data_IF_434473313054
#
_entry.id   IF_434473313054
#
_cell.length_a   1.000
_cell.length_b   1.000
_cell.length_c   1.000
_cell.angle_alpha   90.00
_cell.angle_beta   90.00
_cell.angle_gamma   90.00
#
_symmetry.space_group_name_H-M   'P 1'
#
loop_
_entity.id
_entity.type
_entity.pdbx_description
1 polymer ?
#
# COMPACT_ATOMS: atom_id res chain seq x y z
N UNK A 1 -45.99 -13.97 -32.22
CA UNK A 1 -44.88 -14.93 -33.00
C UNK A 1 -43.30 -15.29 -32.02
N UNK A 2 -44.12 -16.62 -31.86
CA UNK A 2 -42.81 -17.00 -31.09
C UNK A 2 -41.55 -17.61 -31.99
N UNK A 3 -40.84 -16.80 -30.56
CA UNK A 3 -39.68 -16.53 -30.39
C UNK A 3 -38.69 -17.40 -30.28
N UNK A 4 -37.67 -17.88 -31.81
CA UNK A 4 -36.79 -18.93 -30.91
C UNK A 4 -36.12 -18.92 -29.84
N UNK A 5 -35.83 -20.04 -29.23
CA UNK A 5 -35.22 -20.40 -28.05
C UNK A 5 -33.98 -20.41 -28.58
N UNK A 6 -32.86 -19.35 -27.93
CA UNK A 6 -31.48 -19.23 -28.05
C UNK A 6 -30.77 -20.57 -27.13
N UNK A 7 -30.02 -21.12 -27.74
CA UNK A 7 -29.06 -21.99 -27.17
C UNK A 7 -27.39 -21.59 -27.61
N UNK A 8 -26.64 -22.48 -27.07
CA UNK A 8 -25.03 -21.79 -27.12
C UNK A 8 -24.94 -22.71 -28.20
N UNK A 9 -25.40 -23.54 -28.95
CA UNK A 9 -25.09 -24.38 -30.66
C UNK A 9 -25.81 -23.10 -31.21
N UNK A 10 -26.93 -22.99 -30.80
CA UNK A 10 -27.42 -21.84 -32.06
C UNK A 10 -26.89 -20.55 -32.33
N UNK A 11 -26.36 -19.69 -30.96
CA UNK A 11 -25.89 -18.63 -31.00
C UNK A 11 -24.32 -19.17 -31.89
N UNK A 12 -23.61 -19.99 -31.53
CA UNK A 12 -22.74 -20.19 -32.40
C UNK A 12 -23.06 -20.41 -34.00
N UNK A 13 -24.15 -20.75 -34.47
CA UNK A 13 -24.31 -21.05 -35.71
C UNK A 13 -24.70 -19.93 -36.42
N UNK A 14 -25.09 -18.51 -35.72
CA UNK A 14 -25.21 -17.46 -36.28
C UNK A 14 -23.83 -17.44 -37.15
N UNK A 15 -24.32 -17.01 -38.39
CA UNK A 15 -23.49 -16.11 -39.30
C UNK A 15 -23.25 -14.44 -39.29
N UNK A 16 -22.39 -13.75 -39.53
CA UNK A 16 -22.28 -12.49 -39.51
C UNK A 16 -23.41 -11.96 -41.20
N UNK A 17 -23.74 -11.13 -40.62
CA UNK A 17 -24.50 -10.57 -42.25
C UNK A 17 -23.25 -8.70 -42.30
N UNK A 18 -23.72 -7.91 -43.63
CA UNK A 18 -23.50 -7.06 -43.71
C UNK A 18 -23.86 -5.76 -43.04
N UNK A 19 -25.04 -6.51 -42.36
CA UNK A 19 -25.52 -5.42 -41.34
C UNK A 19 -25.72 -6.03 -40.46
N UNK A 20 -25.91 -5.22 -38.60
CA UNK A 20 -26.29 -5.90 -37.60
C UNK A 20 -27.77 -6.66 -37.69
N UNK A 21 -27.79 -7.82 -37.05
CA UNK A 21 -28.63 -8.40 -36.80
C UNK A 21 -29.04 -9.20 -35.67
N UNK A 22 -29.94 -8.46 -34.96
CA UNK A 22 -30.64 -9.06 -33.60
C UNK A 22 -31.90 -9.88 -33.78
N UNK A 23 -31.09 -11.34 -33.25
CA UNK A 23 -32.14 -12.29 -32.98
C UNK A 23 -32.29 -12.29 -31.42
N UNK A 24 -33.65 -12.60 -30.82
CA UNK A 24 -34.52 -12.20 -29.57
C UNK A 24 -34.64 -13.89 -29.35
N UNK A 25 -34.77 -14.10 -27.89
CA UNK A 25 -34.33 -15.30 -27.13
C UNK A 25 -36.44 -15.36 -26.93
N UNK A 26 -36.85 -16.61 -27.22
CA UNK A 26 -38.32 -16.96 -26.63
C UNK A 26 -38.67 -17.70 -25.54
N UNK A 27 -37.29 -16.87 -24.54
CA UNK A 27 -38.35 -17.95 -23.30
C UNK A 27 -37.22 -16.36 -22.36
N UNK A 28 -36.87 -15.25 -22.50
CA UNK A 28 -36.91 -14.33 -21.73
C UNK A 28 -37.22 -13.39 -23.13
N UNK A 29 -38.37 -12.40 -22.28
CA UNK A 29 -38.97 -11.33 -23.33
C UNK A 29 -37.93 -9.92 -23.09
N UNK A 30 -37.47 -9.97 -23.59
CA UNK A 30 -36.60 -8.33 -23.62
C UNK A 30 -35.19 -8.55 -24.16
N UNK A 31 -34.81 -10.43 -23.96
CA UNK A 31 -33.35 -10.46 -24.15
C UNK A 31 -33.23 -10.90 -25.65
N UNK A 32 -31.71 -11.04 -26.32
CA UNK A 32 -31.40 -11.55 -27.10
C UNK A 32 -30.30 -11.33 -27.53
N UNK A 33 -29.12 -11.59 -28.98
CA UNK A 33 -27.91 -11.68 -29.27
C UNK A 33 -28.20 -10.81 -30.88
N UNK A 34 -27.16 -9.95 -30.68
CA UNK A 34 -26.84 -9.15 -31.92
C UNK A 34 -25.63 -9.87 -32.32
N UNK A 35 -25.42 -9.74 -33.48
CA UNK A 35 -24.24 -10.22 -34.63
C UNK A 35 -24.15 -8.96 -35.02
N UNK A 36 -22.65 -8.65 -34.99
CA UNK A 36 -22.39 -7.35 -35.65
C UNK A 36 -21.36 -7.86 -37.32
N UNK A 37 -21.46 -7.22 -38.43
CA UNK A 37 -20.65 -7.37 -39.91
C UNK A 37 -19.21 -8.12 -39.49
N UNK A 38 -18.39 -7.59 -38.10
CA UNK A 38 -17.46 -8.24 -38.12
C UNK A 38 -17.14 -9.53 -37.57
N UNK A 39 -18.47 -10.30 -36.90
CA UNK A 39 -18.70 -11.88 -36.46
C UNK A 39 -19.23 -11.60 -34.96
N UNK A 40 -18.42 -10.54 -34.24
CA UNK A 40 -18.59 -10.26 -32.76
C UNK A 40 -20.35 -10.37 -32.70
N UNK A 41 -20.68 -11.06 -31.60
CA UNK A 41 -21.93 -11.23 -30.95
C UNK A 41 -21.81 -10.90 -29.79
N UNK A 42 -23.06 -10.35 -29.23
CA UNK A 42 -23.41 -9.92 -28.02
C UNK A 42 -24.50 -10.04 -27.69
N UNK A 43 -24.33 -10.52 -26.25
CA UNK A 43 -26.15 -10.21 -25.67
C UNK A 43 -26.40 -9.21 -24.90
N UNK A 44 -27.73 -9.20 -25.20
CA UNK A 44 -28.51 -7.52 -25.02
C UNK A 44 -29.68 -7.50 -24.29
N UNK A 45 -30.26 -6.98 -23.23
CA UNK A 45 -31.37 -6.41 -23.20
C UNK A 45 -32.24 -5.04 -24.04
N UNK A 46 -33.72 -5.49 -24.14
CA UNK A 46 -34.52 -4.38 -24.58
C UNK A 46 -35.46 -4.54 -24.36
N UNK A 47 -36.03 -3.29 -23.74
CA UNK A 47 -37.51 -3.06 -22.36
C UNK A 47 -37.99 -1.59 -22.98
N UNK A 48 -39.01 -1.00 -22.93
CA UNK A 48 -39.30 -0.48 -22.42
C UNK A 48 -40.02 0.27 -20.93
N UNK A 49 -39.25 1.47 -20.29
CA UNK A 49 -39.44 1.52 -18.71
C UNK A 49 -40.07 2.96 -18.68
N UNK A 50 -41.17 3.64 -18.18
CA UNK A 50 -41.74 4.85 -17.42
C UNK A 50 -41.90 5.70 -19.54
N UNK A 51 -41.90 4.80 -20.42
CA UNK A 51 -42.04 5.88 -21.58
C UNK A 51 -40.52 5.78 -22.50
N UNK A 52 -39.64 5.26 -21.71
CA UNK A 52 -38.45 5.20 -22.75
C UNK A 52 -38.26 3.53 -22.96
N UNK A 53 -37.28 3.96 -24.40
CA UNK A 53 -36.66 2.57 -24.35
C UNK A 53 -35.77 2.44 -23.88
N UNK A 54 -35.14 1.39 -23.06
CA UNK A 54 -34.06 0.85 -22.40
C UNK A 54 -33.03 -0.21 -23.41
N UNK A 55 -32.18 -0.05 -23.96
CA UNK A 55 -31.45 -0.64 -24.75
C UNK A 55 -29.83 -0.70 -24.03
N UNK A 56 -29.48 -2.09 -23.61
CA UNK A 56 -28.03 -2.54 -22.51
C UNK A 56 -27.61 -3.84 -23.14
N UNK A 57 -26.38 -3.87 -23.27
CA UNK A 57 -25.27 -5.13 -23.46
C UNK A 57 -25.27 -5.95 -22.20
N UNK A 58 -25.55 -7.01 -22.31
CA UNK A 58 -25.41 -7.91 -21.13
C UNK A 58 -24.46 -8.95 -20.78
N UNK A 59 -23.75 -9.27 -22.38
CA UNK A 59 -21.87 -9.28 -22.21
C UNK A 59 -21.81 -10.06 -23.76
N UNK A 60 -20.29 -10.13 -23.50
CA UNK A 60 -20.02 -11.01 -24.92
C UNK A 60 -20.60 -12.41 -25.13
N UNK A 61 -21.07 -12.85 -26.52
CA UNK A 61 -21.47 -14.45 -26.15
C UNK A 61 -20.03 -15.48 -27.02
N UNK A 62 -18.62 -14.62 -26.78
CA UNK A 62 -17.15 -15.27 -26.96
C UNK A 62 -17.17 -16.31 -26.05
N UNK A 63 -17.31 -15.05 -24.64
CA UNK A 63 -16.83 -15.17 -23.05
C UNK A 63 -18.12 -15.54 -22.05
N UNK A 64 -19.59 -15.87 -22.32
CA UNK A 64 -20.23 -16.15 -21.71
C UNK A 64 -21.60 -17.53 -22.10
N UNK A 65 -21.68 -17.88 -21.54
CA UNK A 65 -22.92 -18.71 -21.83
C UNK A 65 -24.14 -18.40 -22.29
N UNK A 66 -25.67 -19.00 -23.12
CA UNK A 66 -26.78 -18.47 -22.90
C UNK A 66 -27.40 -18.14 -21.71
N UNK A 67 -27.18 -19.30 -21.08
CA UNK A 67 -28.03 -19.50 -19.91
C UNK A 67 -27.32 -18.46 -18.63
N UNK A 68 -25.97 -18.22 -18.52
CA UNK A 68 -25.54 -16.66 -17.84
C UNK A 68 -25.87 -15.78 -18.17
N UNK A 69 -25.95 -15.78 -20.05
CA UNK A 69 -26.70 -13.94 -20.32
C UNK A 69 -28.06 -14.09 -19.95
N UNK A 70 -28.96 -15.11 -20.24
CA UNK A 70 -30.52 -15.28 -19.47
C UNK A 70 -30.69 -14.77 -18.28
N UNK A 71 -29.85 -15.32 -17.55
CA UNK A 71 -30.16 -14.98 -15.55
C UNK A 71 -29.31 -13.45 -15.55
N UNK A 72 -28.50 -12.97 -15.85
CA UNK A 72 -28.11 -11.65 -16.03
C UNK A 72 -29.10 -10.24 -16.44
N UNK A 73 -29.96 -11.16 -17.77
CA UNK A 73 -30.71 -10.04 -18.15
C UNK A 73 -31.48 -10.06 -17.55
N UNK A 74 -32.43 -11.33 -16.95
CA UNK A 74 -33.26 -11.69 -15.83
C UNK A 74 -33.65 -10.59 -14.75
N UNK A 75 -31.67 -10.41 -14.27
CA UNK A 75 -31.95 -9.45 -12.81
C UNK A 75 -31.78 -8.29 -13.45
N UNK A 76 -30.98 -7.51 -14.76
CA UNK A 76 -31.44 -6.51 -15.52
C UNK A 76 -32.83 -6.06 -15.09
N UNK A 77 -33.27 -6.94 -16.29
CA UNK A 77 -34.91 -6.30 -16.34
C UNK A 77 -35.75 -6.34 -15.17
N UNK A 78 -35.53 -7.37 -14.55
CA UNK A 78 -36.03 -7.02 -12.77
C UNK A 78 -35.47 -5.70 -12.27
N UNK A 79 -34.36 -5.21 -12.15
CA UNK A 79 -34.09 -3.81 -11.73
C UNK A 79 -34.40 -3.05 -12.33
N UNK A 80 -34.94 -2.79 -13.66
CA UNK A 80 -35.24 -1.20 -14.21
C UNK A 80 -37.04 -1.36 -13.84
N UNK A 81 -37.68 -2.49 -13.78
CA UNK A 81 -38.69 -2.64 -13.44
C UNK A 81 -38.79 -2.05 -11.80
N UNK A 82 -37.91 -2.36 -11.23
CA UNK A 82 -38.06 -1.86 -9.70
C UNK A 82 -37.81 -0.29 -9.78
N UNK A 83 -37.61 -0.25 -10.84
CA UNK A 83 -36.98 1.57 -11.15
C UNK A 83 -35.56 2.23 -10.68
N UNK A 84 -34.87 0.84 -9.94
CA UNK A 84 -33.49 0.48 -9.91
C UNK A 84 -32.89 1.29 -11.28
N UNK A 85 -31.81 2.06 -11.06
CA UNK A 85 -30.59 1.75 -12.08
C UNK A 85 -30.25 0.35 -12.27
N UNK A 86 -30.52 -0.33 -13.84
CA UNK A 86 -30.26 -1.23 -14.07
C UNK A 86 -28.46 -1.48 -13.82
N UNK A 87 -27.56 -2.51 -13.51
CA UNK A 87 -26.47 -2.44 -13.08
C UNK A 87 -25.87 -2.61 -13.97
N UNK A 88 -24.74 -1.81 -14.34
CA UNK A 88 -24.00 -1.64 -15.64
C UNK A 88 -23.48 -2.82 -16.17
N UNK A 89 -23.67 -3.33 -17.80
CA UNK A 89 -23.00 -4.62 -17.73
C UNK A 89 -21.55 -4.37 -17.79
N UNK A 90 -21.00 -5.94 -17.48
CA UNK A 90 -19.53 -6.12 -17.42
C UNK A 90 -18.65 -5.24 -18.02
N UNK A 91 -19.19 -5.04 -19.34
CA UNK A 91 -18.49 -4.43 -20.09
C UNK A 91 -18.28 -3.15 -20.26
N UNK A 92 -19.43 -2.20 -19.51
CA UNK A 92 -19.77 -0.86 -19.29
C UNK A 92 -18.93 -0.21 -18.01
N UNK A 93 -18.87 -1.22 -17.18
CA UNK A 93 -18.50 -0.60 -15.88
C UNK A 93 -17.12 0.14 -15.82
N UNK A 94 -17.03 1.19 -15.13
CA UNK A 94 -16.10 2.38 -15.45
C UNK A 94 -15.30 2.33 -14.15
N UNK A 95 -13.95 2.03 -14.33
CA UNK A 95 -12.92 2.06 -13.52
C UNK A 95 -12.87 2.26 -12.15
N UNK A 96 -13.50 3.70 -12.10
CA UNK A 96 -13.45 4.36 -10.83
C UNK A 96 -14.59 3.60 -9.98
N UNK A 97 -15.75 2.59 -10.36
CA UNK A 97 -16.67 2.50 -9.60
C UNK A 97 -16.18 1.25 -9.02
N UNK A 98 -15.60 0.43 -9.46
CA UNK A 98 -14.59 -0.94 -8.82
C UNK A 98 -13.68 -0.23 -8.00
N UNK A 99 -12.79 0.63 -8.43
CA UNK A 99 -12.39 1.63 -7.79
C UNK A 99 -12.48 1.41 -6.02
N UNK A 100 -13.31 2.34 -6.20
CA UNK A 100 -14.47 2.74 -4.85
C UNK A 100 -14.65 1.95 -3.82
N UNK A 101 -15.51 0.41 -4.61
CA UNK A 101 -16.00 -0.33 -3.96
C UNK A 101 -14.77 -1.07 -3.75
N UNK A 102 -13.59 -1.55 -4.56
CA UNK A 102 -12.15 -1.98 -3.59
C UNK A 102 -11.49 -1.46 -2.68
N UNK A 103 -11.71 -0.05 -2.42
CA UNK A 103 -11.60 1.05 -1.51
C UNK A 103 -12.41 0.86 -0.24
N UNK A 104 -13.60 0.44 -0.27
CA UNK A 104 -14.52 0.29 0.86
C UNK A 104 -14.37 -0.70 1.09
N UNK A 105 -14.32 -1.91 0.65
CA UNK A 105 -14.34 -3.39 1.34
C UNK A 105 -13.08 -3.44 2.09
N UNK A 106 -11.71 -2.71 1.51
CA UNK A 106 -10.28 -2.64 2.17
C UNK A 106 -10.00 -1.73 3.25
N UNK A 107 -10.98 -0.52 3.82
CA UNK A 107 -11.01 0.51 4.70
C UNK A 107 -11.37 -0.34 5.89
N UNK A 108 -11.86 -1.29 6.58
CA UNK A 108 -11.27 -2.34 7.19
C UNK A 108 -10.46 -2.99 7.40
N UNK A 109 -9.72 -3.41 6.11
CA UNK A 109 -8.46 -4.42 6.38
C UNK A 109 -7.00 -3.54 6.62
N UNK A 110 -7.55 -2.20 6.26
CA UNK A 110 -6.09 -1.07 6.32
C UNK A 110 -6.19 -0.09 7.12
N UNK A 111 -4.45 -0.53 7.99
CA UNK A 111 -4.45 0.57 9.12
C UNK A 111 -4.80 1.78 8.14
N UNK A 112 -5.14 3.13 9.28
CA UNK A 112 -5.25 4.22 8.49
C UNK A 112 -4.40 4.88 7.98
N UNK A 113 -3.58 4.78 8.45
CA UNK A 113 -2.45 5.68 7.39
C UNK A 113 -1.49 4.80 6.03
N UNK A 114 -2.14 4.17 5.94
CA UNK A 114 -2.10 2.93 4.55
C UNK A 114 -3.38 3.35 4.00
N UNK A 115 -4.28 2.93 3.95
CA UNK A 115 -5.77 3.88 3.27
C UNK A 115 -5.41 5.40 3.27
N UNK A 116 -5.10 6.06 3.87
CA UNK A 116 -4.58 7.35 3.55
C UNK A 116 -3.55 7.60 2.21
N UNK A 117 -2.77 6.94 2.43
CA UNK A 117 -1.55 6.69 1.46
C UNK A 117 -2.18 6.19 0.23
N UNK A 118 -2.85 5.15 0.33
CA UNK A 118 -3.24 4.44 -1.00
C UNK A 118 -3.90 5.84 -1.64
N UNK A 119 -5.31 6.10 -1.12
CA UNK A 119 -5.75 6.94 -1.18
C UNK A 119 -5.14 8.41 -2.35
N UNK A 120 -4.02 8.56 -1.90
CA UNK A 120 -3.38 9.29 -2.26
C UNK A 120 -2.37 9.27 -3.67
N UNK A 121 -2.03 7.95 -3.59
CA UNK A 121 -1.48 7.15 -4.98
C UNK A 121 -2.69 6.89 -5.74
N UNK A 122 -3.79 6.30 -5.66
CA UNK A 122 -5.15 6.12 -6.42
C UNK A 122 -5.69 7.57 -6.79
N UNK A 123 -5.76 8.60 -6.47
CA UNK A 123 -6.04 9.84 -6.80
C UNK A 123 -4.84 10.66 -7.67
N UNK A 124 -4.06 10.64 -7.12
CA UNK A 124 -2.73 11.20 -8.19
C UNK A 124 -1.64 10.59 -9.19
N UNK A 125 -1.77 9.12 -8.74
CA UNK A 125 -1.54 8.23 -9.94
C UNK A 125 -2.06 7.10 -10.87
N UNK A 126 -3.25 6.83 -10.37
CA UNK A 126 -4.00 5.97 -11.13
C UNK A 126 -5.07 6.47 -11.84
N UNK A 127 -6.16 7.33 -11.17
CA UNK A 127 -6.82 7.86 -11.54
C UNK A 127 -6.46 8.51 -13.02
N UNK A 128 -5.85 9.52 -12.70
CA UNK A 128 -5.19 10.08 -14.23
C UNK A 128 -5.45 9.37 -15.24
N UNK A 129 -4.86 8.23 -15.35
CA UNK A 129 -4.70 7.58 -16.37
C UNK A 129 -6.36 6.37 -16.75
N UNK A 130 -6.92 5.59 -15.84
CA UNK A 130 -7.66 5.04 -15.93
C UNK A 130 -9.17 5.26 -15.80
N UNK A 131 -9.34 6.25 -15.08
CA UNK A 131 -10.73 6.94 -14.88
C UNK A 131 -11.02 7.30 -16.20
N UNK A 132 -12.86 6.90 -16.34
CA UNK A 132 -13.41 6.67 -17.63
C UNK A 132 -13.07 5.64 -18.51
N UNK A 133 -12.32 4.59 -18.45
CA UNK A 133 -12.54 3.63 -18.98
C UNK A 133 -12.86 2.45 -18.53
N UNK A 134 -13.56 1.81 -19.27
CA UNK A 134 -14.19 0.10 -18.89
C UNK A 134 -13.23 -0.79 -17.93
N UNK A 135 -13.58 -1.01 -16.84
CA UNK A 135 -12.74 -2.45 -16.14
C UNK A 135 -12.69 -3.17 -16.75
N UNK A 136 -13.44 -3.82 -17.66
CA UNK A 136 -12.89 -4.84 -18.61
C UNK A 136 -11.59 -4.59 -20.11
N UNK A 137 -11.77 -3.54 -20.45
CA UNK A 137 -10.91 -3.16 -21.39
C UNK A 137 -9.46 -2.68 -21.32
N UNK A 138 -9.21 -3.31 -19.72
CA UNK A 138 -8.00 -2.75 -19.42
C UNK A 138 -7.08 -3.66 -19.16
N UNK A 139 -6.18 -3.52 -20.39
CA UNK A 139 -5.15 -4.83 -20.81
C UNK A 139 -4.01 -4.73 -20.09
N UNK A 140 -3.09 -5.71 -20.25
CA UNK A 140 -1.82 -5.87 -19.79
C UNK A 140 -0.60 -4.64 -20.28
N UNK A 141 -0.69 -4.75 -22.16
CA UNK A 141 -0.04 -3.48 -22.26
C UNK A 141 -0.16 -2.06 -21.78
N UNK A 142 -1.29 -1.74 -21.77
CA UNK A 142 -1.87 -0.80 -21.03
C UNK A 142 -1.49 -0.01 -19.63
N UNK A 143 -1.63 -1.35 -18.88
CA UNK A 143 -0.73 -1.20 -17.59
C UNK A 143 0.80 -1.02 -17.56
N UNK A 144 1.56 -1.76 -18.40
CA UNK A 144 2.67 -1.53 -18.94
C UNK A 144 3.29 -0.23 -19.53
N UNK A 145 2.16 -0.04 -20.07
CA UNK A 145 2.68 1.37 -20.85
C UNK A 145 2.47 2.77 -19.56
N UNK A 146 1.20 2.56 -18.73
CA UNK A 146 1.18 3.26 -17.73
C UNK A 146 2.50 3.40 -16.52
N UNK A 147 2.34 2.01 -16.18
CA UNK A 147 3.82 1.89 -15.58
C UNK A 147 5.54 2.62 -15.76
N UNK A 148 5.50 2.37 -17.08
CA UNK A 148 6.88 3.10 -17.77
C UNK A 148 6.41 4.55 -17.63
N UNK A 149 5.23 4.87 -17.83
CA UNK A 149 5.28 6.87 -17.90
C UNK A 149 5.81 7.18 -16.47
N UNK A 150 5.50 6.32 -14.97
CA UNK A 150 6.21 6.33 -14.21
C UNK A 150 7.77 6.27 -13.50
N UNK A 151 8.44 5.86 -15.10
CA UNK A 151 9.72 5.75 -14.50
C UNK A 151 10.61 6.50 -13.87
N UNK A 152 10.32 8.50 -14.05
CA UNK A 152 10.78 9.11 -13.13
C UNK A 152 10.83 9.45 -11.88
N UNK A 153 9.90 8.29 -10.91
CA UNK A 153 9.32 8.17 -9.82
C UNK A 153 8.87 7.00 -9.50
N UNK A 154 10.04 5.96 -9.94
CA UNK A 154 9.84 4.46 -9.88
C UNK A 154 9.63 4.33 -8.22
N UNK A 155 9.70 4.67 -6.88
CA UNK A 155 9.30 4.72 -5.61
C UNK A 155 7.58 4.84 -5.40
N UNK A 156 7.12 5.56 -6.58
CA UNK A 156 5.34 5.85 -6.30
C UNK A 156 4.89 5.12 -7.61
N UNK A 157 5.58 4.42 -8.36
CA UNK A 157 5.02 3.10 -9.58
C UNK A 157 4.75 2.23 -8.88
N UNK A 158 6.11 2.00 -8.23
CA UNK A 158 6.45 0.41 -7.49
C UNK A 158 4.86 0.15 -6.39
N UNK A 159 4.69 1.46 -5.65
CA UNK A 159 3.47 1.65 -4.21
C UNK A 159 2.21 1.62 -5.21
N UNK A 160 2.21 2.36 -6.54
CA UNK A 160 0.75 2.34 -7.12
C UNK A 160 0.49 0.63 -7.75
N UNK A 161 1.28 0.16 -8.19
CA UNK A 161 1.00 -1.20 -8.82
C UNK A 161 0.37 -2.04 -8.10
N UNK A 162 0.44 -2.33 -6.93
CA UNK A 162 -0.25 -3.38 -6.20
C UNK A 162 -1.52 -2.87 -5.44
N UNK A 163 -1.97 -1.90 -5.85
CA UNK A 163 -3.23 -0.56 -5.46
C UNK A 163 -4.25 -0.67 -6.96
N UNK A 164 -3.58 -0.22 -7.61
CA UNK A 164 -4.14 -1.19 -8.90
C UNK A 164 -4.40 -2.65 -9.55
N UNK A 165 -3.10 -3.12 -8.25
CA UNK A 165 -3.95 -5.14 -8.61
C UNK A 165 -4.92 -5.39 -7.40
N UNK A 166 -4.95 -4.58 -6.89
CA UNK A 166 -6.18 -4.68 -5.97
C UNK A 166 -7.22 -4.75 -6.79
N UNK A 167 -7.41 -3.22 -7.49
CA UNK A 167 -8.75 -2.93 -8.04
C UNK A 167 -9.23 -3.93 -9.13
N UNK A 168 -8.33 -4.44 -9.82
CA UNK A 168 -8.58 -5.42 -10.58
C UNK A 168 -9.08 -6.55 -10.09
N UNK A 169 -8.39 -7.21 -9.00
CA UNK A 169 -8.84 -8.56 -8.06
C UNK A 169 -10.38 -8.00 -7.89
N UNK A 170 -10.50 -6.83 -7.38
CA UNK A 170 -11.75 -6.32 -7.28
C UNK A 170 -13.13 -6.78 -8.43
N UNK A 171 -12.59 -6.44 -9.62
CA UNK A 171 -12.90 -6.57 -10.80
C UNK A 171 -13.17 -7.76 -11.14
N UNK A 172 -12.37 -8.34 -11.02
CA UNK A 172 -12.34 -10.50 -11.39
C UNK A 172 -13.55 -10.65 -10.57
N UNK A 173 -13.27 -10.69 -9.02
CA UNK A 173 -14.64 -11.17 -8.07
C UNK A 173 -15.56 -10.44 -8.30
N UNK A 174 -15.88 -9.30 -8.95
CA UNK A 174 -17.07 -8.95 -9.52
C UNK A 174 -18.23 -9.18 -10.73
N UNK A 175 -16.92 -10.13 -11.25
CA UNK A 175 -17.72 -11.24 -12.73
C UNK A 175 -17.23 -10.08 -13.59
N UNK A 176 -16.46 -8.88 -13.37
CA UNK A 176 -16.84 -8.09 -14.72
C UNK A 176 -15.31 -7.61 -15.66
N UNK A 177 -14.14 -8.61 -14.86
CA UNK A 177 -13.15 -9.81 -15.91
C UNK A 177 -13.04 -11.19 -15.45
N UNK A 178 -12.77 -11.91 -16.56
CA UNK A 178 -12.44 -13.21 -16.54
C UNK A 178 -11.37 -13.46 -15.06
N UNK A 179 -11.58 -14.56 -14.22
CA UNK A 179 -10.65 -14.71 -12.89
C UNK A 179 -9.35 -15.15 -13.68
N UNK A 180 -8.54 -14.60 -12.88
CA UNK A 180 -7.20 -14.91 -13.52
C UNK A 180 -6.54 -13.74 -14.42
N UNK A 181 -7.40 -13.10 -14.92
CA UNK A 181 -7.09 -11.93 -16.12
C UNK A 181 -6.52 -10.79 -15.27
N UNK A 182 -6.13 -10.87 -14.20
CA UNK A 182 -5.88 -8.97 -13.62
C UNK A 182 -4.59 -8.69 -14.53
N UNK A 183 -4.33 -7.69 -15.25
CA UNK A 183 -3.14 -7.16 -16.42
C UNK A 183 -2.30 -6.66 -15.17
N UNK A 184 -2.06 -6.56 -14.25
CA UNK A 184 -0.67 -6.42 -13.12
C UNK A 184 0.16 -7.42 -13.22
N UNK A 185 -0.38 -8.97 -13.25
CA UNK A 185 0.33 -10.17 -12.86
C UNK A 185 1.77 -9.95 -14.25
N UNK A 186 2.73 -10.39 -13.29
CA UNK A 186 4.16 -10.75 -13.77
C UNK A 186 4.59 -9.30 -14.50
N UNK A 187 4.04 -8.10 -14.42
CA UNK A 187 4.97 -6.69 -14.23
C UNK A 187 5.78 -6.43 -13.38
N UNK A 188 7.60 -6.46 -14.37
CA UNK A 188 8.48 -6.56 -13.49
C UNK A 188 8.34 -4.94 -12.92
N UNK A 189 8.59 -5.00 -10.91
CA UNK A 189 8.95 -3.65 -10.57
C UNK A 189 10.05 -3.52 -10.91
N UNK A 190 10.50 -2.14 -10.69
CA UNK A 190 12.00 -1.47 -10.57
C UNK A 190 13.12 -1.89 -9.41
N UNK A 191 13.96 -2.18 -10.00
CA UNK A 191 15.24 -2.42 -8.74
C UNK A 191 15.48 -1.01 -8.16
N UNK A 192 15.14 -1.17 -6.98
CA UNK A 192 15.63 -0.80 -6.04
C UNK A 192 17.32 -0.74 -5.82
N UNK A 193 18.06 0.17 -5.50
CA UNK A 193 18.97 0.25 -4.16
C UNK A 193 18.37 0.79 -2.89
N UNK A 194 18.25 -0.32 -1.78
CA UNK A 194 18.22 0.10 -0.52
C UNK A 194 19.11 1.54 -0.12
N UNK A 195 19.01 2.26 0.38
CA UNK A 195 19.33 3.45 1.12
C UNK A 195 20.15 2.56 2.31
N UNK A 196 20.77 3.18 2.72
CA UNK A 196 22.03 2.56 3.98
C UNK A 196 22.79 3.49 4.30
N UNK A 197 22.23 4.26 4.75
CA UNK A 197 22.46 5.89 5.37
C UNK A 197 22.47 5.70 7.19
N UNK A 198 23.80 5.17 7.56
CA UNK A 198 24.34 5.91 9.22
C UNK A 198 24.95 7.09 9.10
N UNK A 199 25.31 7.38 10.72
CA UNK A 199 26.00 8.65 10.86
C UNK A 199 27.16 7.87 11.36
N UNK A 200 28.55 8.46 11.26
CA UNK A 200 29.33 8.43 11.75
C UNK A 200 29.71 9.10 12.91
N UNK A 201 30.91 8.85 13.74
CA UNK A 201 30.82 8.96 15.33
C UNK A 201 30.94 10.79 15.11
N UNK A 202 31.87 11.26 14.19
CA UNK A 202 31.87 13.09 13.70
C UNK A 202 30.74 13.69 13.94
N UNK A 203 29.70 13.16 12.79
CA UNK A 203 28.21 13.13 12.65
C UNK A 203 27.14 13.04 13.90
N UNK A 204 27.54 12.50 14.61
CA UNK A 204 26.90 12.18 15.81
C UNK A 204 27.06 13.11 16.33
N UNK A 205 28.47 13.38 16.77
CA UNK A 205 29.23 14.59 17.61
C UNK A 205 28.63 16.30 17.36
N UNK A 206 28.71 16.41 16.23
CA UNK A 206 27.85 17.66 15.55
C UNK A 206 26.48 17.69 15.26
N UNK A 207 25.20 16.33 15.43
CA UNK A 207 24.19 16.49 15.60
C UNK A 207 23.89 16.84 17.44
N UNK A 208 25.26 16.27 17.88
CA UNK A 208 24.11 16.10 19.54
C UNK A 208 24.87 17.96 20.04
N UNK A 209 25.75 18.41 19.74
CA UNK A 209 26.61 19.80 19.77
C UNK A 209 25.13 20.71 19.05
N UNK A 210 24.36 20.73 18.24
CA UNK A 210 23.57 21.18 17.65
C UNK A 210 21.76 21.07 18.61
N UNK A 211 21.84 20.10 18.40
CA UNK A 211 20.81 20.09 19.65
C UNK A 211 20.54 20.48 20.88
N UNK A 212 21.92 20.47 21.93
CA UNK A 212 22.31 21.14 22.88
C UNK A 212 22.03 22.61 22.47
N UNK A 213 22.63 23.64 21.82
CA UNK A 213 22.34 24.51 20.64
C UNK A 213 20.96 25.09 20.94
N UNK A 214 19.98 23.81 20.62
CA UNK A 214 18.74 24.74 20.65
C UNK A 214 17.58 24.34 21.42
N UNK A 215 18.36 23.38 22.59
CA UNK A 215 17.88 22.73 23.45
C UNK A 215 16.63 24.53 24.46
N UNK A 216 16.94 25.25 24.57
CA UNK A 216 16.12 25.96 24.96
C UNK A 216 14.79 26.58 24.71
N UNK A 217 15.12 26.33 23.06
CA UNK A 217 14.08 26.83 22.05
C UNK A 217 13.17 25.93 21.38
N UNK A 218 13.66 24.96 21.31
CA UNK A 218 12.85 23.70 21.21
C UNK A 218 12.89 22.13 22.00
N UNK A 219 12.95 22.26 23.13
CA UNK A 219 13.24 21.33 24.16
C UNK A 219 12.37 19.74 23.95
N UNK A 220 10.91 19.70 23.42
CA UNK A 220 10.23 18.43 23.24
C UNK A 220 11.36 17.75 21.78
N UNK A 221 11.42 19.02 20.80
CA UNK A 221 12.14 18.33 19.49
C UNK A 221 13.34 17.73 19.85
N UNK A 222 14.03 18.15 20.04
CA UNK A 222 15.47 17.52 20.54
C UNK A 222 15.53 16.72 21.58
N UNK A 223 14.54 16.65 22.56
CA UNK A 223 14.22 15.31 23.64
C UNK A 223 14.14 14.16 22.01
N UNK A 224 12.85 14.45 21.35
CA UNK A 224 12.75 12.85 20.54
C UNK A 224 13.83 12.84 19.89
N UNK A 225 14.51 13.50 19.49
CA UNK A 225 15.79 12.96 18.56
C UNK A 225 16.47 12.49 19.34
N UNK A 226 16.79 12.66 20.90
CA UNK A 226 17.80 12.15 21.75
C UNK A 226 17.41 10.59 21.64
N UNK A 227 15.88 10.59 22.05
CA UNK A 227 15.44 9.48 22.44
C UNK A 227 15.55 8.63 21.06
N UNK A 228 15.05 9.14 19.71
CA UNK A 228 15.82 8.26 18.50
C UNK A 228 16.76 7.43 18.76
N UNK A 229 17.89 8.40 18.80
CA UNK A 229 19.47 8.15 18.55
C UNK A 229 19.86 7.07 19.69
N UNK A 230 19.33 7.08 21.48
CA UNK A 230 18.97 6.30 22.79
C UNK A 230 18.29 4.90 22.54
N UNK A 231 17.61 4.79 22.00
CA UNK A 231 16.77 3.86 22.06
C UNK A 231 16.25 3.03 20.13
N UNK A 232 17.01 3.74 19.26
CA UNK A 232 16.64 3.00 18.13
C UNK A 232 15.12 2.75 17.88
N UNK A 233 14.13 3.30 18.31
CA UNK A 233 12.39 3.59 18.06
C UNK A 233 12.37 4.00 16.97
N UNK A 234 10.99 3.70 16.18
CA UNK A 234 10.29 4.40 15.22
C UNK A 234 10.11 5.70 15.57
N UNK A 235 10.56 7.11 14.21
CA UNK A 235 9.77 8.34 14.72
C UNK A 235 8.19 8.24 15.83
N UNK A 236 7.38 7.46 15.00
CA UNK A 236 5.95 7.63 15.39
C UNK A 236 6.01 6.78 16.76
N UNK A 237 6.41 5.78 17.30
CA UNK A 237 6.59 4.61 18.65
C UNK A 237 7.40 5.73 19.76
N UNK A 238 7.91 6.78 19.22
CA UNK A 238 8.70 7.94 20.69
C UNK A 238 6.98 8.86 20.22
N UNK A 239 6.91 9.53 19.29
CA UNK A 239 5.83 10.75 19.04
C UNK A 239 4.79 9.73 19.84
N UNK A 240 4.05 8.87 19.86
CA UNK A 240 2.81 8.04 20.54
C UNK A 240 2.69 7.45 21.89
N UNK A 241 4.15 8.12 22.66
CA UNK A 241 4.52 7.19 24.17
C UNK A 241 3.24 7.97 24.87
N UNK A 242 2.88 6.90 25.77
CA UNK A 242 1.84 7.48 27.43
C UNK A 242 2.86 7.21 28.21
N UNK A 243 3.02 8.19 29.22
CA UNK A 243 3.65 7.58 30.36
C UNK A 243 3.18 6.58 31.19
N UNK A 244 1.77 5.83 31.15
CA UNK A 244 1.52 4.39 31.24
C UNK A 244 2.62 3.54 30.27
N UNK A 245 3.03 3.92 29.34
CA UNK A 245 3.71 2.82 28.48
C UNK A 245 5.33 2.99 28.95
N UNK A 246 5.57 3.89 30.26
CA UNK A 246 7.20 4.22 30.71
C UNK A 246 6.99 3.51 32.00
N UNK A 247 7.35 2.44 32.55
CA UNK A 247 7.51 1.96 34.00
C UNK A 247 8.50 0.79 33.64
N UNK A 248 9.11 0.30 35.05
CA UNK A 248 10.53 -0.09 35.27
C UNK A 248 11.79 -0.14 34.67
N UNK A 249 11.91 1.36 34.25
CA UNK A 249 13.00 1.55 33.23
C UNK A 249 13.02 1.06 31.82
N UNK A 250 11.61 0.53 30.94
CA UNK A 250 11.42 0.06 30.03
C UNK A 250 10.39 1.16 29.39
N UNK A 251 10.31 0.64 27.94
CA UNK A 251 8.99 1.22 27.28
C UNK A 251 7.97 0.24 26.64
N UNK A 252 6.74 -0.46 26.99
CA UNK A 252 5.76 -1.06 26.90
C UNK A 252 5.30 -0.14 25.34
N UNK A 253 5.74 -0.59 24.04
CA UNK A 253 5.07 -0.26 22.71
C UNK A 253 3.66 -1.21 22.56
N UNK A 254 2.47 -0.88 22.76
CA UNK A 254 1.16 -1.18 22.41
C UNK A 254 1.05 -1.78 20.89
N UNK A 255 1.30 -0.46 20.02
CA UNK A 255 0.45 -0.91 18.74
C UNK A 255 2.33 -0.37 17.82
N UNK A 256 3.42 -1.16 17.47
CA UNK A 256 3.92 -0.77 16.60
C UNK A 256 3.53 -1.21 15.56
N UNK A 257 4.27 -0.90 13.83
CA UNK A 257 4.13 -1.48 12.84
C UNK A 257 4.19 -2.79 12.99
N UNK A 258 4.92 -3.64 13.74
CA UNK A 258 5.30 -4.80 14.15
C UNK A 258 4.68 -5.57 15.50
N UNK A 259 3.30 -5.40 16.10
CA UNK A 259 2.87 -5.59 16.89
C UNK A 259 3.51 -5.09 18.27
N UNK A 260 3.15 -5.30 19.42
CA UNK A 260 3.46 -5.06 20.83
C UNK A 260 5.02 -5.25 21.04
N UNK A 261 6.25 -4.41 21.57
CA UNK A 261 7.38 -4.95 22.08
C UNK A 261 7.62 -4.07 23.40
N UNK A 262 8.77 -4.76 24.00
CA UNK A 262 9.32 -3.47 25.12
C UNK A 262 10.19 -3.22 24.43
N UNK A 263 10.90 -2.03 24.78
CA UNK A 263 12.10 -1.44 24.52
C UNK A 263 12.86 -1.39 26.19
N UNK A 264 14.41 -2.09 26.21
CA UNK A 264 14.77 -1.22 26.88
C UNK A 264 15.91 -0.51 26.99
N UNK A 265 15.91 0.22 28.20
CA UNK A 265 16.33 1.81 28.40
C UNK A 265 17.63 1.80 29.17
N UNK A 266 18.63 2.46 28.28
CA UNK A 266 20.10 2.82 29.07
C UNK A 266 19.99 3.96 29.94
N UNK A 267 20.83 3.53 30.92
CA UNK A 267 20.82 4.64 31.91
C UNK A 267 20.55 6.42 31.13
N UNK A 268 20.64 6.79 30.13
CA UNK A 268 20.76 8.12 29.44
C UNK A 268 19.76 8.38 28.98
N UNK A 269 18.87 7.17 28.13
CA UNK A 269 17.91 7.37 27.86
C UNK A 269 16.30 7.50 29.45
N UNK A 270 16.95 7.04 30.21
CA UNK A 270 16.54 7.17 31.56
C UNK A 270 15.89 8.41 32.18
N UNK A 271 17.09 8.96 31.85
CA UNK A 271 17.27 10.57 32.30
C UNK A 271 16.99 11.49 31.24
N UNK A 272 17.04 11.04 30.07
CA UNK A 272 15.89 11.97 29.08
C UNK A 272 14.39 12.34 29.76
N UNK A 273 13.93 10.90 29.75
CA UNK A 273 12.39 10.92 30.46
C UNK A 273 12.12 11.26 31.91
N UNK A 274 12.78 10.58 32.68
CA UNK A 274 12.73 11.15 33.94
C UNK A 274 12.75 12.96 33.91
N UNK A 275 13.15 13.35 33.70
CA UNK A 275 13.75 14.68 33.49
C UNK A 275 12.72 15.63 33.42
N UNK A 276 11.41 14.78 32.37
CA UNK A 276 10.41 15.42 31.83
C UNK A 276 9.19 15.78 32.73
N UNK A 277 8.66 16.85 32.58
CA UNK A 277 7.66 17.05 33.24
C UNK A 277 6.26 16.08 33.00
N UNK A 278 6.00 15.29 33.82
CA UNK A 278 4.59 14.36 33.81
C UNK A 278 3.22 15.53 33.61
N UNK A 279 3.17 15.65 32.14
CA UNK A 279 1.79 16.58 32.33
C UNK A 279 0.76 15.62 31.68
N UNK A 280 -0.30 14.97 31.67
CA UNK A 280 -1.58 14.24 31.36
C UNK A 280 -0.89 12.78 30.74
N UNK A 281 -1.88 12.45 29.62
CA UNK A 281 -1.64 10.88 29.53
C UNK A 281 -0.14 10.47 28.35
N UNK A 282 0.27 11.84 27.39
CA UNK A 282 0.82 11.28 26.69
C UNK A 282 2.45 12.43 26.86
N UNK A 283 3.48 11.86 26.58
CA UNK A 283 4.83 12.22 26.65
C UNK A 283 4.91 13.64 26.06
N UNK A 284 4.67 13.21 24.74
CA UNK A 284 4.35 14.55 23.45
C UNK A 284 3.13 14.55 22.92
N UNK A 285 2.53 15.67 24.53
CA UNK A 285 1.12 16.02 23.50
C UNK A 285 0.93 17.08 22.73
N UNK A 286 -0.51 17.31 22.16
CA UNK A 286 0.02 18.36 21.01
C UNK A 286 -0.60 19.11 22.28
N UNK A 287 -0.77 20.40 21.21
CA UNK A 287 -0.76 22.02 21.63
C UNK A 287 -2.61 21.84 22.10
N UNK A 288 -3.28 20.87 21.46
CA UNK A 288 -4.93 20.99 21.66
C UNK A 288 -5.41 19.54 21.38
N UNK A 289 -6.01 19.42 22.34
CA UNK A 289 -7.11 18.24 22.77
C UNK A 289 -6.05 16.91 23.19
N UNK A 290 -6.93 15.98 23.90
CA UNK A 290 -5.93 14.47 24.58
C UNK A 290 -5.64 13.76 23.42
N UNK A 291 -4.44 14.27 22.26
CA UNK A 291 -3.97 13.45 21.25
C UNK A 291 -1.78 13.49 21.57
N UNK A 292 -1.29 12.80 20.69
CA UNK A 292 -0.04 12.95 20.31
C UNK A 292 0.50 14.19 19.66
N UNK A 293 1.67 14.47 19.50
CA UNK A 293 1.99 15.59 18.39
C UNK A 293 2.24 14.82 16.99
N UNK A 294 1.75 15.61 15.88
CA UNK A 294 1.83 14.88 14.58
C UNK A 294 3.39 14.70 13.98
N UNK A 295 3.17 13.87 13.65
CA UNK A 295 4.77 13.33 12.63
C UNK A 295 5.37 14.65 12.16
N UNK A 296 4.66 15.75 10.92
CA UNK A 296 4.96 16.45 10.75
C UNK A 296 5.53 17.79 11.86
N UNK A 297 5.22 17.48 13.24
CA UNK A 297 5.44 18.77 14.05
C UNK A 297 7.20 18.55 14.63
N UNK A 298 7.83 17.45 14.31
CA UNK A 298 9.44 17.39 14.26
C UNK A 298 9.99 17.51 12.75
N UNK A 299 9.43 17.75 11.85
CA UNK A 299 9.90 17.49 10.20
C UNK A 299 11.34 19.10 10.14
N UNK A 300 10.19 20.17 10.34
CA UNK A 300 10.78 21.38 10.27
C UNK A 300 12.10 21.88 11.36
N UNK A 301 12.02 21.08 12.55
CA UNK A 301 13.24 21.17 13.33
C UNK A 301 14.17 20.30 13.06
N UNK A 302 14.02 18.89 12.44
CA UNK A 302 14.96 18.15 11.55
C UNK A 302 15.67 18.65 10.37
N UNK A 303 14.83 19.43 9.74
CA UNK A 303 15.23 19.91 8.55
C UNK A 303 16.31 21.10 9.07
N UNK A 304 16.02 21.90 10.49
CA UNK A 304 17.24 23.41 10.54
C UNK A 304 18.01 22.23 11.18
N UNK A 305 18.27 21.66 11.93
CA UNK A 305 19.34 20.85 12.98
C UNK A 305 20.35 19.78 12.11
N UNK A 306 20.00 19.35 11.14
CA UNK A 306 20.14 18.66 10.37
C UNK A 306 21.64 19.62 9.20
N UNK A 307 20.55 20.25 8.76
CA UNK A 307 21.79 21.42 7.86
C UNK A 307 22.48 21.62 8.54
N UNK A 308 22.48 22.89 9.30
CA UNK A 308 23.49 23.03 10.78
C UNK A 308 24.67 22.19 11.20
N UNK A 309 24.32 20.59 10.89
CA UNK A 309 25.11 19.77 11.48
C UNK A 309 25.89 19.36 10.46
N UNK A 310 25.71 19.73 8.89
CA UNK A 310 25.82 19.02 7.74
C UNK A 310 25.43 17.69 7.33
N UNK A 311 24.05 17.09 7.57
CA UNK A 311 23.55 16.17 7.44
C UNK A 311 22.58 16.15 6.64
N UNK A 312 22.45 17.04 5.53
CA UNK A 312 21.21 17.51 4.68
C UNK A 312 20.91 15.96 3.76
N UNK A 313 21.70 15.09 3.65
CA UNK A 313 21.21 13.71 2.84
C UNK A 313 20.65 13.38 4.04
N UNK A 314 20.86 12.91 5.28
CA UNK A 314 20.40 12.30 6.37
C UNK A 314 18.56 12.79 6.67
N UNK A 315 17.96 11.66 6.84
CA UNK A 315 16.73 11.39 7.66
C UNK A 315 16.19 10.90 8.68
N UNK A 316 15.20 11.38 9.35
CA UNK A 316 14.81 10.84 10.49
C UNK A 316 15.29 9.47 11.09
N UNK A 317 14.68 8.26 9.85
CA UNK A 317 14.51 6.82 10.27
C UNK A 317 16.03 6.46 10.25
N UNK A 318 17.72 7.24 9.28
CA UNK A 318 18.70 6.42 9.36
C UNK A 318 19.25 6.92 11.03
N UNK A 319 18.73 7.51 11.67
CA UNK A 319 19.01 7.81 13.16
C UNK A 319 19.11 5.89 14.19
N UNK A 320 17.77 5.44 13.17
CA UNK A 320 17.52 4.13 13.95
C UNK A 320 18.95 2.80 13.10
N UNK A 321 19.07 3.44 11.78
CA UNK A 321 20.00 2.92 11.32
C UNK A 321 21.83 2.86 11.71
N UNK A 322 21.86 4.16 12.18
CA UNK A 322 22.39 4.59 13.04
C UNK A 322 22.94 3.72 14.41
N UNK A 323 22.07 3.44 14.88
CA UNK A 323 22.00 2.67 16.46
C UNK A 323 22.17 1.17 15.92
N UNK A 324 21.54 0.64 14.72
CA UNK A 324 21.80 -0.47 14.50
C UNK A 324 23.54 -0.83 14.05
N UNK A 325 23.90 -0.02 13.30
CA UNK A 325 25.47 0.31 12.59
C UNK A 325 26.27 0.37 14.21
N UNK A 326 26.23 1.49 14.73
CA UNK A 326 26.97 1.38 16.26
C UNK A 326 26.97 0.17 17.07
N UNK A 327 25.59 -0.56 17.22
CA UNK A 327 25.87 -2.12 18.04
C UNK A 327 26.37 -2.50 17.11
N UNK A 328 26.61 -2.74 16.25
CA UNK A 328 27.11 -4.09 15.38
C UNK A 328 28.77 -4.03 15.48
N UNK A 329 29.39 -2.51 15.36
CA UNK A 329 30.53 -2.07 15.32
C UNK A 329 31.20 -2.17 16.96
N UNK A 330 30.20 -2.54 17.90
CA UNK A 330 30.42 -2.74 19.29
C UNK A 330 30.44 -3.46 19.52
N UNK A 331 30.30 -4.77 18.79
CA UNK A 331 30.39 -6.46 18.52
C UNK A 331 29.08 -6.98 19.52
N UNK A 332 27.81 -6.37 19.41
CA UNK A 332 26.57 -6.90 19.26
C UNK A 332 26.60 -7.74 18.18
N UNK A 333 25.39 -8.80 18.82
CA UNK A 333 25.27 -9.85 17.86
C UNK A 333 23.87 -9.34 16.59
N UNK A 334 23.77 -9.98 15.68
CA UNK A 334 22.53 -9.55 14.74
C UNK A 334 21.03 -9.85 15.95
N UNK A 335 20.84 -11.03 16.47
CA UNK A 335 19.65 -10.98 17.04
C UNK A 335 19.30 -9.90 18.25
N UNK A 336 20.64 -9.61 18.55
CA UNK A 336 20.31 -9.05 20.20
C UNK A 336 20.38 -7.34 19.39
N UNK A 337 20.39 -6.87 18.23
CA UNK A 337 19.87 -5.78 17.34
C UNK A 337 18.98 -5.95 16.95
N UNK A 338 18.18 -6.95 15.93
CA UNK A 338 17.55 -7.43 16.12
C UNK A 338 16.11 -7.20 17.10
N UNK A 339 16.65 -7.46 18.31
CA UNK A 339 15.16 -7.65 19.43
C UNK A 339 15.62 -6.36 19.40
N UNK A 340 16.65 -5.14 20.30
CA UNK A 340 16.84 -3.96 20.33
C UNK A 340 15.46 -3.49 19.71
N UNK A 341 15.97 -3.47 18.16
CA UNK A 341 14.93 -2.68 17.21
C UNK A 341 13.52 -2.80 16.74
N UNK A 342 13.12 -3.91 17.34
CA UNK A 342 12.07 -4.90 17.10
C UNK A 342 11.67 -5.25 15.52
N UNK A 343 12.84 -5.97 14.97
CA UNK A 343 12.86 -6.73 13.79
C UNK A 343 11.70 -7.58 14.15
N UNK A 344 10.65 -8.25 13.16
CA UNK A 344 9.98 -9.26 13.33
C UNK A 344 10.62 -10.52 12.42
N UNK A 345 11.52 -10.00 11.49
CA UNK A 345 12.42 -10.90 10.74
C UNK A 345 13.84 -10.79 10.84
N UNK A 346 14.48 -11.80 10.77
CA UNK A 346 15.88 -11.73 10.89
C UNK A 346 16.31 -10.82 9.58
N UNK A 347 16.02 -11.23 8.62
CA UNK A 347 16.56 -10.69 6.98
C UNK A 347 16.09 -8.94 7.01
N UNK A 348 15.87 -8.31 7.83
CA UNK A 348 15.54 -6.77 8.43
C UNK A 348 16.73 -6.54 8.99
N UNK A 349 17.11 -7.52 10.24
CA UNK A 349 18.94 -6.87 10.49
C UNK A 349 19.73 -7.53 9.80
N UNK A 350 19.88 -8.51 8.87
CA UNK A 350 21.03 -8.76 8.09
C UNK A 350 20.94 -8.19 7.13
N UNK A 351 20.35 -6.71 7.10
CA UNK A 351 20.64 -5.68 5.83
C UNK A 351 22.27 -4.84 6.53
N UNK A 352 22.43 -5.34 7.83
CA UNK A 352 23.69 -4.56 8.18
C UNK A 352 24.74 -5.54 8.89
N UNK A 353 25.05 -6.46 8.22
CA UNK A 353 26.10 -7.79 8.06
C UNK A 353 26.81 -6.75 7.09
N UNK A 354 26.95 -6.38 6.32
CA UNK A 354 28.07 -6.12 5.53
C UNK A 354 29.09 -4.81 6.29
N UNK A 355 28.59 -4.55 7.41
CA UNK A 355 29.14 -3.60 8.29
C UNK A 355 29.77 -4.45 9.42
N UNK A 356 29.72 -5.61 9.12
CA UNK A 356 30.44 -6.78 10.68
C UNK A 356 31.57 -7.13 9.62
N UNK A 357 32.16 -7.27 8.42
CA UNK A 357 33.88 -6.97 7.82
C UNK A 357 34.72 -7.03 8.73
N UNK A 358 35.14 -6.21 9.89
CA UNK A 358 36.14 -5.79 10.67
C UNK A 358 36.00 -7.35 12.05
N UNK A 359 34.74 -6.98 11.84
CA UNK A 359 34.28 -8.35 13.34
C UNK A 359 34.70 -10.03 12.44
N UNK A 360 34.46 -9.95 11.22
CA UNK A 360 34.61 -11.42 10.79
C UNK A 360 36.00 -11.48 10.39
N UNK A 361 37.10 -10.89 9.58
CA UNK A 361 38.34 -10.52 10.46
C UNK A 361 38.55 -10.93 11.69
N UNK A 362 38.10 -10.28 12.48
CA UNK A 362 38.61 -10.67 14.17
C UNK A 362 38.36 -11.86 14.08
N UNK A 363 37.26 -12.64 14.14
CA UNK A 363 36.43 -13.98 14.02
C UNK A 363 37.61 -14.76 13.93
N UNK A 364 38.19 -14.67 12.57
CA UNK A 364 39.19 -15.47 11.60
C UNK A 364 40.11 -15.50 12.27
N UNK A 365 41.00 -14.24 12.97
CA UNK A 365 42.13 -13.75 13.27
C UNK A 365 42.08 -14.98 14.99
N UNK A 366 41.05 -14.65 15.84
CA UNK A 366 40.42 -15.64 16.95
C UNK A 366 40.71 -17.38 16.83
N UNK A 367 39.89 -17.57 15.95
CA UNK A 367 39.93 -19.23 15.30
C UNK A 367 41.14 -19.91 15.03
N UNK A 368 41.86 -18.73 13.84
CA UNK A 368 43.10 -19.16 13.62
C UNK A 368 44.50 -18.96 14.80
N UNK A 369 44.32 -18.13 15.60
CA UNK A 369 44.97 -18.07 16.65
C UNK A 369 44.68 -19.13 17.80
N UNK A 370 43.82 -19.59 18.10
CA UNK A 370 43.07 -20.80 19.18
C UNK A 370 43.69 -22.15 18.29
N UNK A 371 43.85 -21.85 17.04
CA UNK A 371 44.27 -23.59 16.63
C UNK A 371 45.89 -23.27 16.19
N UNK A 372 46.22 -22.50 16.55
CA UNK A 372 47.65 -22.34 16.41
C UNK A 372 48.43 -22.41 17.52
N UNK A 373 47.52 -22.61 18.79
CA UNK A 373 48.21 -22.48 20.61
C UNK A 373 47.94 -24.47 20.88
N UNK A 374 47.33 -25.10 20.08
CA UNK A 374 46.88 -26.50 20.38
C UNK A 374 48.62 -27.09 20.08
#
# INVERSE_FOLDING_TARGET
MSGTTLTDARVRALKPRNTVRDVRDGKLRGFGVRVLPSGAMRFFIHCQHRGERVWKIVGDAGSMSVAEARSAAGDMLAAIRRGEEAPASPGETLFEAVAETAFRRHERLWKPGTLYVNRCYLRNRIMPHFAGRPVAAIDRQEVRNWFARLRATPVAADRSMPILSVIMREAEAMGLRPEGSNPCRGIRRYRRRGRERFLSDDEIRRLSARLAAHEARWPGQVTVIRLLLLTGCRKSEILTLRWSDYREGRLFLRDGKTGPRTVWLSEPARAVLDGLERKGRWIFPASRGDRPRSKTWLDRFWFTVRAEAELEDTHLHDLRHTVASLALRRGETVLAIGRLLGHRKAETTLKYIHLADAMVREAAETVGNALKGG
#
